data_IF_497202993953
#
_entry.id   IF_497202993953
#
_cell.length_a   1.000
_cell.length_b   1.000
_cell.length_c   1.000
_cell.angle_alpha   90.00
_cell.angle_beta   90.00
_cell.angle_gamma   90.00
#
_symmetry.space_group_name_H-M   'P 1'
#
loop_
_entity.id
_entity.type
_entity.pdbx_description
1 polymer ?
#
# COMPACT_ATOMS: atom_id res chain seq x y z
N UNK A 1 3.30 26.95 -11.83
CA UNK A 1 3.67 26.16 -12.45
C UNK A 1 3.06 24.72 -11.06
N UNK A 2 2.36 23.52 -12.51
CA UNK A 2 1.88 22.38 -11.45
C UNK A 2 3.15 21.52 -11.70
N UNK A 3 3.30 21.00 -9.88
CA UNK A 3 4.19 19.96 -9.44
C UNK A 3 3.65 18.22 -9.95
N UNK A 4 4.94 17.64 -10.24
CA UNK A 4 4.49 16.39 -10.26
C UNK A 4 5.01 15.48 -9.35
N UNK A 5 4.46 14.61 -8.53
CA UNK A 5 4.77 14.18 -7.79
C UNK A 5 5.06 12.61 -7.68
N UNK A 6 6.30 11.66 -7.93
CA UNK A 6 5.56 9.82 -8.11
C UNK A 6 5.96 9.53 -6.82
N UNK A 7 5.31 8.29 -6.76
CA UNK A 7 5.65 7.44 -5.29
C UNK A 7 5.34 6.08 -5.66
N UNK A 8 5.16 4.97 -4.69
CA UNK A 8 5.13 3.77 -5.28
C UNK A 8 6.91 3.03 -5.26
N UNK A 9 7.03 1.71 -5.37
CA UNK A 9 8.06 0.87 -5.70
C UNK A 9 9.49 1.30 -6.75
N UNK A 10 8.31 2.00 -8.24
CA UNK A 10 8.87 2.31 -9.33
C UNK A 10 8.82 4.04 -9.49
N UNK A 11 8.69 4.62 -8.19
CA UNK A 11 9.23 6.26 -8.07
C UNK A 11 10.11 7.00 -8.81
N UNK A 12 10.98 6.11 -8.74
CA UNK A 12 12.89 6.57 -9.79
C UNK A 12 12.45 6.26 -10.94
N UNK A 13 11.75 6.05 -11.45
CA UNK A 13 11.84 5.52 -13.01
C UNK A 13 10.95 6.62 -14.00
N UNK A 14 10.02 7.01 -12.98
CA UNK A 14 9.38 8.09 -13.59
C UNK A 14 9.63 10.05 -13.81
N UNK A 15 10.83 9.84 -15.29
CA UNK A 15 11.74 10.87 -15.02
C UNK A 15 10.74 11.99 -14.99
N UNK A 16 9.61 12.32 -15.33
CA UNK A 16 9.23 13.50 -15.53
C UNK A 16 8.32 14.16 -14.36
N UNK A 17 8.53 13.39 -13.53
CA UNK A 17 8.44 13.69 -12.22
C UNK A 17 9.25 14.88 -11.21
N UNK A 18 8.45 15.97 -10.85
CA UNK A 18 9.16 17.20 -10.43
C UNK A 18 10.16 16.70 -9.19
N UNK A 19 9.50 16.04 -8.44
CA UNK A 19 9.99 15.15 -7.22
C UNK A 19 9.55 13.57 -6.91
N UNK A 20 10.53 13.03 -6.03
CA UNK A 20 9.47 11.80 -5.31
C UNK A 20 9.63 11.24 -4.35
N UNK A 21 8.47 10.89 -4.04
CA UNK A 21 8.23 10.55 -2.28
C UNK A 21 7.86 9.46 -1.75
N UNK A 22 8.44 8.57 -0.89
CA UNK A 22 8.02 7.06 -0.30
C UNK A 22 6.20 6.85 -0.28
N UNK A 23 5.99 5.66 -0.88
CA UNK A 23 4.40 5.35 -0.88
C UNK A 23 4.30 5.16 1.03
N UNK A 24 4.76 5.40 1.73
CA UNK A 24 4.94 5.03 3.24
C UNK A 24 3.98 6.58 3.57
N UNK A 25 4.96 7.79 3.02
CA UNK A 25 4.59 8.98 3.87
C UNK A 25 3.57 9.64 2.99
N UNK A 26 3.27 8.78 1.39
CA UNK A 26 2.07 9.37 0.51
C UNK A 26 0.80 8.71 0.93
N UNK A 27 0.69 7.67 1.59
CA UNK A 27 -0.10 7.18 2.18
C UNK A 27 -0.44 8.12 3.22
N UNK A 28 0.38 7.83 4.24
CA UNK A 28 -0.02 8.52 5.86
C UNK A 28 -0.47 10.29 5.18
N UNK A 29 -0.42 10.63 4.59
CA UNK A 29 -0.85 12.03 4.31
C UNK A 29 -1.99 11.74 3.59
N UNK A 30 -2.29 11.13 2.47
CA UNK A 30 -3.60 10.68 2.24
C UNK A 30 -4.73 10.21 3.04
N UNK A 31 -4.22 9.48 3.44
CA UNK A 31 -5.22 8.74 5.04
C UNK A 31 -5.76 10.07 5.79
N UNK A 32 -4.69 10.97 6.49
CA UNK A 32 -4.88 12.10 7.14
C UNK A 32 -5.73 13.06 6.71
N UNK A 33 -5.49 12.95 5.61
CA UNK A 33 -6.58 13.78 4.22
C UNK A 33 -7.82 13.42 4.63
N UNK A 34 -8.32 12.59 4.45
CA UNK A 34 -9.70 11.49 4.18
C UNK A 34 -10.03 11.03 5.68
N UNK A 35 -9.21 10.34 6.71
CA UNK A 35 -9.57 10.41 7.99
C UNK A 35 -8.42 10.96 8.86
N UNK A 36 -8.64 12.15 9.49
CA UNK A 36 -7.68 12.86 10.53
C UNK A 36 -7.36 12.13 11.40
N UNK A 37 -8.16 11.27 12.16
CA UNK A 37 -8.47 10.41 13.15
C UNK A 37 -7.53 9.08 13.00
N UNK A 38 -7.75 8.87 11.69
CA UNK A 38 -6.51 7.64 11.92
C UNK A 38 -5.27 7.51 12.32
N UNK A 39 -4.51 6.70 13.17
CA UNK A 39 -3.59 6.38 13.81
C UNK A 39 -2.55 5.47 13.64
N UNK A 40 -3.39 4.74 12.55
CA UNK A 40 -2.58 2.98 11.97
C UNK A 40 -3.46 3.23 10.31
N UNK A 41 -2.24 2.69 9.96
CA UNK A 41 -2.68 2.19 7.97
C UNK A 41 -2.21 0.70 8.12
N UNK A 42 -3.05 -0.28 7.46
CA UNK A 42 -2.82 -1.56 7.24
C UNK A 42 -2.93 -1.82 5.45
N UNK A 43 -2.04 -1.70 5.15
CA UNK A 43 -1.39 -1.48 3.35
C UNK A 43 -1.43 -3.10 3.06
N UNK A 44 -1.84 -3.87 2.53
CA UNK A 44 -1.96 -5.08 2.01
C UNK A 44 -2.05 -4.72 0.29
N UNK A 45 -0.31 -4.79 -0.15
CA UNK A 45 -0.29 -4.74 -1.46
C UNK A 45 0.31 -6.29 -2.42
N UNK A 46 0.25 -5.92 -3.23
CA UNK A 46 0.22 -6.94 -4.47
C UNK A 46 1.93 -8.11 -3.95
N UNK A 47 2.87 -7.17 -3.58
CA UNK A 47 4.24 -7.79 -3.25
C UNK A 47 4.78 -8.04 -1.72
N UNK A 48 3.63 -6.77 -1.06
CA UNK A 48 4.59 -6.98 0.43
C UNK A 48 3.07 -6.14 1.25
N UNK A 49 2.71 -6.50 2.74
CA UNK A 49 2.32 -5.70 3.18
C UNK A 49 2.71 -4.70 4.36
N UNK A 50 2.07 -3.94 4.71
CA UNK A 50 2.77 -2.76 5.82
C UNK A 50 1.75 -2.06 6.98
N UNK A 51 2.38 -2.01 7.53
CA UNK A 51 1.50 -1.02 8.88
C UNK A 51 2.27 0.06 9.63
N UNK A 52 1.47 0.85 9.27
CA UNK A 52 2.21 2.39 9.78
C UNK A 52 1.67 3.16 10.27
N UNK A 53 2.50 3.66 11.55
CA UNK A 53 1.53 4.10 12.76
C UNK A 53 1.71 5.81 12.27
N UNK A 54 0.58 6.41 12.39
CA UNK A 54 0.48 7.86 12.02
C UNK A 54 0.63 8.73 13.28
N UNK A 55 1.22 10.00 13.69
CA UNK A 55 1.04 10.61 14.29
C UNK A 55 0.15 12.27 14.02
N UNK A 56 0.01 12.90 14.49
CA UNK A 56 -0.99 14.21 14.46
C UNK A 56 -0.10 14.48 13.38
N UNK A 57 -1.26 15.17 11.89
CA UNK A 57 -0.51 15.98 10.96
C UNK A 57 -0.15 15.19 10.24
N UNK A 58 -0.28 13.87 9.55
CA UNK A 58 -0.25 12.67 9.13
C UNK A 58 1.27 12.64 8.78
N UNK A 59 2.52 12.82 9.54
CA UNK A 59 3.87 12.36 10.03
C UNK A 59 3.68 10.67 10.45
N UNK A 60 4.52 9.91 9.73
CA UNK A 60 4.79 8.68 9.85
C UNK A 60 5.57 8.67 11.20
N UNK A 61 5.29 8.01 12.42
CA UNK A 61 5.91 7.72 13.47
C UNK A 61 7.12 6.43 13.30
N UNK A 62 6.29 5.44 13.38
CA UNK A 62 7.10 3.89 12.78
C UNK A 62 6.29 3.02 11.84
N UNK A 63 7.16 2.05 11.38
CA UNK A 63 6.44 1.43 9.92
C UNK A 63 7.01 -0.17 10.04
N UNK A 64 6.14 -1.54 10.14
CA UNK A 64 7.03 -2.56 9.75
C UNK A 64 6.40 -3.11 8.60
N UNK A 65 6.93 -3.67 7.71
CA UNK A 65 6.74 -4.27 6.61
C UNK A 65 7.11 -6.13 6.55
N UNK A 66 6.40 -6.16 6.18
CA UNK A 66 6.49 -8.48 5.10
C UNK A 66 6.87 -7.76 3.67
N UNK A 67 8.37 -7.74 3.44
CA UNK A 67 8.64 -7.72 2.04
C UNK A 67 9.19 -9.21 1.43
N UNK A 68 9.60 -10.05 2.14
CA UNK A 68 10.03 -11.15 1.68
C UNK A 68 9.13 -12.23 1.50
N UNK A 69 7.85 -12.27 2.22
CA UNK A 69 6.84 -13.72 2.57
C UNK A 69 5.94 -12.96 1.39
N UNK A 70 5.20 -14.01 0.68
CA UNK A 70 3.99 -13.87 -0.40
C UNK A 70 2.65 -13.79 0.80
N UNK A 71 2.89 -14.99 1.77
CA UNK A 71 1.85 -14.83 3.14
C UNK A 71 1.75 -13.42 3.46
N UNK A 72 0.02 -13.48 3.50
CA UNK A 72 -0.25 -11.66 3.60
C UNK A 72 -0.20 -10.37 2.61
N UNK A 73 -0.01 -10.91 1.69
CA UNK A 73 0.07 -9.64 0.31
C UNK A 73 -1.07 -10.26 -0.52
N UNK A 74 -1.36 -9.73 -2.03
CA UNK A 74 -2.04 -9.67 -2.57
C UNK A 74 -1.70 -11.37 -3.63
N UNK A 75 -0.44 -11.45 -3.64
CA UNK A 75 0.27 -12.47 -4.24
C UNK A 75 0.10 -13.80 -3.79
N UNK A 76 -0.68 -13.62 -2.49
CA UNK A 76 -0.89 -15.23 -1.60
C UNK A 76 -2.56 -15.55 -2.24
N UNK A 77 -3.01 -14.27 -2.63
CA UNK A 77 -4.22 -14.66 -3.00
C UNK A 77 -4.85 -14.92 -4.34
N UNK A 78 -3.61 -14.36 -5.21
CA UNK A 78 -3.36 -14.61 -6.21
C UNK A 78 -3.32 -16.02 -6.67
N UNK A 79 -2.65 -16.50 -5.94
CA UNK A 79 -1.93 -18.29 -6.10
C UNK A 79 -3.33 -18.96 -5.65
N UNK A 80 -3.78 -18.62 -4.91
CA UNK A 80 -5.18 -19.43 -4.11
C UNK A 80 -6.29 -19.52 -5.09
N UNK A 81 -6.53 -18.27 -5.61
CA UNK A 81 -7.38 -18.34 -6.72
C UNK A 81 -7.34 -19.09 -8.13
N UNK A 82 -5.58 -19.11 -8.05
CA UNK A 82 -5.20 -20.11 -9.42
C UNK A 82 -5.35 -21.79 -9.07
N UNK A 83 -5.05 -21.72 -7.87
CA UNK A 83 -5.17 -23.11 -7.70
C UNK A 83 -6.60 -23.69 -7.31
N UNK A 84 -7.11 -22.87 -7.22
CA UNK A 84 -8.84 -23.06 -7.15
C UNK A 84 -9.64 -23.43 -8.45
N UNK A 85 -8.79 -23.00 -9.60
CA UNK A 85 -9.51 -22.50 -10.79
C UNK A 85 -10.07 -21.61 -11.25
N UNK A 86 -10.12 -20.14 -10.25
CA UNK A 86 -11.16 -19.04 -9.85
C UNK A 86 -10.44 -17.62 -10.44
N UNK A 87 -11.15 -16.34 -10.54
CA UNK A 87 -10.69 -15.39 -11.12
C UNK A 87 -10.86 -14.78 -9.15
N UNK A 88 -9.97 -13.82 -8.91
CA UNK A 88 -8.98 -13.31 -7.91
C UNK A 88 -10.50 -12.65 -7.17
N UNK A 89 -11.13 -11.52 -7.43
CA UNK A 89 -12.80 -11.40 -7.04
C UNK A 89 -13.61 -12.21 -6.54
N UNK A 90 -13.73 -13.39 -7.27
CA UNK A 90 -14.33 -14.97 -6.82
C UNK A 90 -14.09 -15.16 -5.42
N UNK A 91 -12.61 -15.04 -5.14
CA UNK A 91 -12.18 -15.54 -3.60
C UNK A 91 -12.49 -15.00 -2.62
N UNK A 92 -13.06 -13.78 -2.85
CA UNK A 92 -14.03 -13.03 -1.64
C UNK A 92 -15.15 -13.20 -1.70
N UNK A 93 -16.05 -13.59 -2.61
CA UNK A 93 -17.73 -14.35 -2.64
C UNK A 93 -17.75 -15.64 -1.88
N UNK A 94 -16.78 -16.51 -2.09
CA UNK A 94 -16.46 -17.43 -1.61
C UNK A 94 -16.51 -17.71 -0.23
N UNK A 95 -15.65 -16.55 0.49
CA UNK A 95 -15.50 -16.71 1.48
C UNK A 95 -16.22 -15.92 3.09
N UNK A 96 -17.73 -15.45 2.25
CA UNK A 96 -18.66 -14.86 3.11
C UNK A 96 -19.32 -15.86 2.86
#
# INVERSE_FOLDING_TARGET
>A
MAAVVATGYGRNTVRFATTTMSEITYHARGVQFFKPDARMIIEIGGQNSKVTHIADGGFVRDCAMNDRCAAGTGRFFEMLAGRLGIDLPVLGELAA
#
